data_IF_479550552302
#
_entry.id   IF_479550552302
#
_cell.length_a   1.000
_cell.length_b   1.000
_cell.length_c   1.000
_cell.angle_alpha   90.00
_cell.angle_beta   90.00
_cell.angle_gamma   90.00
#
_symmetry.space_group_name_H-M   'P 1'
#
loop_
_entity.id
_entity.type
_entity.pdbx_description
1 polymer ?
#
# COMPACT_ATOMS: atom_id res chain seq x y z
N UNK A 1 -0.11 -51.98 -3.32
CA UNK A 1 0.78 -50.88 -4.20
C UNK A 1 0.73 -51.41 -5.76
N UNK A 2 0.42 -50.24 -6.07
CA UNK A 2 0.55 -50.18 -7.60
C UNK A 2 1.46 -49.33 -7.55
N UNK A 3 2.85 -49.66 -8.29
CA UNK A 3 4.22 -48.82 -8.51
C UNK A 3 3.86 -47.98 -10.28
N UNK A 4 3.99 -46.90 -9.64
CA UNK A 4 4.15 -45.76 -10.82
C UNK A 4 5.33 -45.78 -11.65
N UNK A 5 5.14 -46.13 -12.80
CA UNK A 5 6.28 -46.85 -13.64
C UNK A 5 6.48 -45.19 -14.05
N UNK A 6 7.71 -44.41 -13.44
CA UNK A 6 7.96 -43.27 -14.12
C UNK A 6 8.80 -43.48 -14.95
N UNK A 7 8.06 -42.99 -16.73
CA UNK A 7 8.90 -42.98 -18.15
C UNK A 7 9.68 -42.14 -18.08
N UNK A 8 10.90 -42.50 -19.10
CA UNK A 8 11.97 -41.68 -19.00
C UNK A 8 11.58 -40.16 -19.35
N UNK A 9 10.51 -40.10 -20.72
CA UNK A 9 10.03 -39.10 -20.94
C UNK A 9 9.61 -37.91 -20.26
N UNK A 10 8.81 -38.83 -19.11
CA UNK A 10 7.97 -37.59 -17.93
C UNK A 10 9.24 -37.05 -16.73
N UNK A 11 10.03 -37.65 -16.81
CA UNK A 11 11.10 -36.82 -16.02
C UNK A 11 12.25 -36.08 -17.28
N UNK A 12 12.70 -36.07 -18.28
CA UNK A 12 12.97 -35.26 -18.60
C UNK A 12 12.36 -34.26 -19.50
N UNK A 13 10.82 -34.23 -19.07
CA UNK A 13 10.03 -33.01 -19.48
C UNK A 13 9.91 -32.11 -18.56
N UNK A 14 9.62 -32.73 -16.96
CA UNK A 14 10.19 -31.92 -15.98
C UNK A 14 11.34 -31.35 -15.77
N UNK A 15 12.33 -32.00 -15.44
CA UNK A 15 13.98 -31.45 -15.58
C UNK A 15 13.93 -30.02 -16.91
N UNK A 16 13.24 -30.33 -17.92
CA UNK A 16 13.28 -29.18 -18.87
C UNK A 16 12.26 -28.35 -18.71
N UNK A 17 11.41 -28.39 -18.09
CA UNK A 17 10.48 -27.50 -17.55
C UNK A 17 10.58 -26.89 -16.48
N UNK A 18 11.73 -27.36 -15.55
CA UNK A 18 12.53 -26.96 -14.28
C UNK A 18 13.61 -26.23 -14.72
N UNK A 19 14.26 -26.38 -15.94
CA UNK A 19 15.51 -24.87 -16.65
C UNK A 19 15.01 -24.42 -16.82
N UNK A 20 13.96 -24.64 -17.39
CA UNK A 20 13.27 -22.66 -18.23
C UNK A 20 12.43 -21.73 -16.96
N UNK A 21 12.39 -22.31 -16.03
CA UNK A 21 11.98 -21.61 -15.01
C UNK A 21 13.18 -21.32 -13.92
N UNK A 22 14.34 -22.04 -14.04
CA UNK A 22 15.72 -21.62 -13.13
C UNK A 22 16.27 -20.10 -13.17
N UNK A 23 16.71 -19.47 -12.01
CA UNK A 23 17.00 -18.36 -12.39
C UNK A 23 18.85 -17.79 -12.71
N UNK A 24 19.09 -17.55 -13.66
CA UNK A 24 20.00 -17.52 -14.64
C UNK A 24 20.70 -16.31 -14.08
N UNK A 25 20.12 -15.17 -13.57
CA UNK A 25 20.63 -14.00 -13.32
C UNK A 25 20.24 -12.85 -12.56
N UNK A 26 20.32 -12.01 -12.10
CA UNK A 26 19.39 -10.90 -10.95
C UNK A 26 20.57 -10.38 -11.41
N UNK A 27 20.12 -9.01 -11.12
CA UNK A 27 20.58 -7.87 -11.76
C UNK A 27 19.78 -6.62 -11.01
N UNK A 28 20.47 -5.72 -10.16
CA UNK A 28 19.87 -4.50 -9.57
C UNK A 28 20.92 -3.48 -9.87
N UNK A 29 19.64 -2.42 -10.09
CA UNK A 29 20.06 -0.77 -10.20
C UNK A 29 19.40 -0.05 -9.23
N UNK A 30 20.54 1.37 -9.30
CA UNK A 30 19.49 2.23 -8.39
C UNK A 30 18.95 2.96 -9.87
N UNK A 31 17.50 3.93 -9.10
CA UNK A 31 16.40 4.75 -10.08
C UNK A 31 15.93 5.61 -9.00
N UNK A 32 15.91 6.56 -9.43
CA UNK A 32 14.99 7.04 -8.55
C UNK A 32 13.10 7.68 -8.30
N UNK A 33 12.65 7.29 -7.36
CA UNK A 33 11.34 7.54 -6.84
C UNK A 33 10.55 8.50 -7.49
N UNK A 34 9.46 8.93 -7.29
CA UNK A 34 8.38 9.62 -7.37
C UNK A 34 9.15 11.68 -7.01
N UNK A 35 9.41 11.38 -5.63
CA UNK A 35 10.38 12.53 -5.10
C UNK A 35 11.68 12.91 -5.46
N UNK A 36 12.49 12.36 -6.43
CA UNK A 36 13.54 12.34 -6.94
C UNK A 36 14.85 11.43 -6.16
N UNK A 37 14.19 10.56 -5.01
CA UNK A 37 15.25 9.57 -3.88
C UNK A 37 15.39 8.85 -4.92
N UNK A 38 16.64 8.36 -4.56
CA UNK A 38 17.34 7.03 -5.41
C UNK A 38 16.56 5.92 -4.43
N UNK A 39 16.08 4.76 -5.42
CA UNK A 39 15.39 3.45 -4.61
C UNK A 39 16.15 2.55 -5.51
N UNK A 40 15.59 1.37 -5.59
CA UNK A 40 16.61 0.04 -6.13
C UNK A 40 15.18 -0.62 -7.32
N UNK A 41 15.76 -0.70 -8.11
CA UNK A 41 15.04 -1.61 -9.40
C UNK A 41 15.76 -3.09 -9.58
N UNK A 42 15.11 -4.12 -9.45
CA UNK A 42 15.99 -5.65 -9.65
C UNK A 42 14.91 -6.15 -11.02
N UNK A 43 16.02 -6.89 -11.50
CA UNK A 43 15.66 -7.83 -13.13
C UNK A 43 16.01 -9.55 -12.36
N UNK A 44 14.59 -10.30 -12.94
CA UNK A 44 15.09 -11.45 -12.76
C UNK A 44 15.08 -12.29 -13.74
N UNK A 45 16.02 -12.93 -14.77
CA UNK A 45 16.08 -13.50 -15.68
C UNK A 45 16.26 -14.76 -15.62
N UNK A 46 15.06 -15.59 -16.57
CA UNK A 46 15.17 -17.06 -16.14
C UNK A 46 16.25 -18.23 -17.10
N UNK A 47 16.48 -18.87 -17.55
CA UNK A 47 17.11 -19.59 -18.23
C UNK A 47 16.08 -19.99 -19.56
N UNK A 48 14.66 -19.83 -18.80
CA UNK A 48 13.70 -19.94 -20.20
C UNK A 48 13.88 -18.69 -21.24
N UNK A 49 14.23 -17.78 -21.30
CA UNK A 49 14.48 -16.30 -21.02
C UNK A 49 13.29 -15.16 -20.91
N UNK A 50 12.67 -15.78 -20.00
CA UNK A 50 11.91 -14.93 -19.22
C UNK A 50 12.47 -13.92 -18.39
N UNK A 51 11.79 -12.71 -18.04
CA UNK A 51 12.33 -11.75 -17.32
C UNK A 51 10.67 -11.08 -16.18
N UNK A 52 11.67 -11.07 -15.19
CA UNK A 52 10.46 -9.78 -13.94
C UNK A 52 11.60 -8.93 -13.63
N UNK A 53 10.89 -8.30 -13.83
CA UNK A 53 11.59 -6.16 -13.26
C UNK A 53 10.14 -6.15 -11.83
N UNK A 54 11.12 -5.55 -10.78
CA UNK A 54 10.65 -4.66 -9.91
C UNK A 54 10.95 -3.54 -9.12
N UNK A 55 10.60 -2.58 -9.05
CA UNK A 55 11.22 -1.50 -8.26
C UNK A 55 10.21 -1.29 -6.85
N UNK A 56 11.40 -0.67 -5.86
CA UNK A 56 10.66 -0.44 -4.73
C UNK A 56 10.54 0.81 -3.99
N UNK A 57 9.33 0.99 -3.61
CA UNK A 57 8.79 2.13 -3.08
C UNK A 57 9.25 2.74 -1.33
N UNK A 58 9.46 3.95 -1.25
CA UNK A 58 10.04 4.03 -0.04
C UNK A 58 8.94 5.00 0.50
N UNK A 59 9.06 5.27 2.02
CA UNK A 59 8.12 5.82 2.78
C UNK A 59 9.00 7.35 2.76
N UNK A 60 8.21 8.17 3.45
CA UNK A 60 7.94 9.63 3.84
C UNK A 60 8.50 9.51 5.44
N UNK A 61 7.10 9.43 6.10
CA UNK A 61 7.07 8.96 7.21
C UNK A 61 7.18 7.48 7.54
N UNK A 62 8.00 6.79 8.43
CA UNK A 62 8.25 5.48 8.89
C UNK A 62 7.46 4.95 10.22
N UNK A 63 7.07 4.06 10.27
CA UNK A 63 6.25 3.48 11.79
C UNK A 63 7.58 3.11 12.35
N UNK A 64 8.04 3.22 13.28
CA UNK A 64 8.66 2.45 14.97
C UNK A 64 9.51 1.38 14.12
N UNK A 65 8.57 -0.34 13.55
CA UNK A 65 8.87 -1.30 13.69
C UNK A 65 8.65 -1.96 12.25
N UNK A 66 8.94 -0.68 11.36
CA UNK A 66 8.78 -1.25 9.91
C UNK A 66 10.33 -1.75 9.37
N UNK A 67 10.47 -2.92 8.96
CA UNK A 67 11.52 -3.02 8.52
C UNK A 67 12.35 -2.18 7.76
N UNK A 68 13.75 -2.40 7.51
CA UNK A 68 14.83 -1.28 7.66
C UNK A 68 15.24 -1.25 6.09
N UNK A 69 14.85 -0.03 5.94
CA UNK A 69 15.48 0.73 4.19
C UNK A 69 16.75 0.93 4.56
N UNK A 70 17.72 0.10 3.42
CA UNK A 70 19.05 0.24 3.73
C UNK A 70 19.91 1.40 2.61
N UNK A 71 20.08 2.48 2.94
CA UNK A 71 20.67 3.40 2.40
C UNK A 71 22.04 3.64 2.98
N UNK A 72 22.39 4.47 1.72
CA UNK A 72 24.16 4.51 2.02
C UNK A 72 24.64 5.35 3.11
N UNK A 73 24.15 6.38 3.37
CA UNK A 73 24.50 7.54 4.42
C UNK A 73 25.84 8.04 3.78
N UNK A 74 25.94 8.52 2.75
CA UNK A 74 27.26 9.13 2.14
C UNK A 74 26.26 10.61 1.65
N UNK A 75 26.71 11.43 2.87
CA UNK A 75 26.01 12.59 2.76
C UNK A 75 26.60 13.76 1.55
N UNK A 76 27.69 13.06 0.90
CA UNK A 76 28.13 13.79 -0.55
C UNK A 76 27.35 13.68 -1.88
N UNK A 77 26.36 12.19 -1.58
CA UNK A 77 25.74 11.73 -2.97
C UNK A 77 24.42 11.67 -2.30
N UNK A 78 23.38 12.04 -3.02
CA UNK A 78 22.11 12.35 -2.31
C UNK A 78 21.70 12.81 -1.17
N UNK A 79 22.27 13.62 -0.33
CA UNK A 79 22.67 13.79 0.68
C UNK A 79 21.82 12.93 2.02
N UNK A 80 23.07 11.25 1.55
CA UNK A 80 22.74 10.55 2.44
C UNK A 80 22.21 9.00 1.74
N UNK A 81 21.01 9.49 1.32
CA UNK A 81 19.82 8.69 0.72
C UNK A 81 20.00 7.62 -0.64
N UNK A 82 21.45 7.46 -1.02
CA UNK A 82 21.66 6.50 -1.87
C UNK A 82 21.46 4.94 -1.57
N UNK A 83 21.31 4.27 -2.75
CA UNK A 83 20.96 2.71 -1.78
C UNK A 83 22.23 1.49 -3.17
N UNK A 84 23.35 2.35 -3.38
CA UNK A 84 24.41 1.82 -3.64
C UNK A 84 24.95 0.15 -3.18
N UNK A 85 24.34 0.40 -1.71
CA UNK A 85 24.87 -0.77 -1.08
C UNK A 85 23.88 -1.97 -0.64
N UNK A 86 22.44 -1.79 -0.70
CA UNK A 86 21.43 -2.33 -1.02
C UNK A 86 21.51 -3.19 -2.48
N UNK A 87 21.80 -1.96 -3.87
CA UNK A 87 22.12 -2.72 -4.95
C UNK A 87 23.45 -3.81 -5.01
N UNK A 88 24.67 -3.35 -4.47
CA UNK A 88 25.76 -4.24 -4.02
C UNK A 88 25.25 -5.64 -3.78
N UNK A 89 24.69 -5.47 -2.39
CA UNK A 89 23.36 -6.85 -1.52
C UNK A 89 23.28 -7.84 -2.76
N UNK A 90 22.32 -7.13 -3.59
CA UNK A 90 21.53 -7.92 -4.78
C UNK A 90 22.55 -8.77 -5.37
N UNK A 91 23.38 -7.80 -6.03
CA UNK A 91 24.38 -8.12 -7.32
C UNK A 91 25.39 -9.20 -6.78
N UNK A 92 25.84 -9.37 -5.88
CA UNK A 92 26.96 -9.47 -4.55
C UNK A 92 26.36 -11.34 -4.41
N UNK A 93 25.89 -10.81 -3.45
CA UNK A 93 25.22 -11.82 -2.08
C UNK A 93 24.40 -12.62 -2.50
N UNK A 94 23.04 -12.01 -2.77
CA UNK A 94 21.76 -12.41 -3.33
C UNK A 94 21.79 -13.30 -4.47
N UNK A 95 22.46 -12.72 -5.42
CA UNK A 95 22.38 -13.11 -6.58
C UNK A 95 23.06 -14.63 -6.89
N UNK A 96 24.22 -14.84 -6.19
CA UNK A 96 25.22 -15.43 -5.92
C UNK A 96 24.45 -16.89 -5.37
N UNK A 97 23.54 -16.88 -4.20
CA UNK A 97 23.14 -17.24 -3.37
C UNK A 97 21.81 -17.90 -4.04
N UNK A 98 20.84 -17.34 -5.16
CA UNK A 98 19.83 -18.01 -5.87
C UNK A 98 19.85 -18.45 -6.64
N UNK A 99 21.54 -18.45 -7.51
CA UNK A 99 21.41 -18.41 -9.17
C UNK A 99 21.08 -20.02 -9.23
N UNK A 100 20.40 -20.67 -10.15
CA UNK A 100 19.98 -21.59 -10.27
C UNK A 100 18.63 -21.75 -9.57
N UNK A 101 18.26 -21.55 -8.69
CA UNK A 101 16.91 -21.74 -7.73
C UNK A 101 15.54 -21.68 -8.99
N UNK A 102 14.26 -22.58 -8.38
CA UNK A 102 13.55 -22.43 -9.04
C UNK A 102 12.19 -21.09 -9.29
N UNK A 103 12.44 -20.30 -9.96
CA UNK A 103 11.31 -19.11 -9.72
C UNK A 103 9.90 -19.65 -9.24
N UNK A 104 9.53 -20.69 -9.34
CA UNK A 104 7.87 -21.02 -9.28
C UNK A 104 8.05 -21.15 -7.29
N UNK A 105 9.14 -21.43 -6.92
CA UNK A 105 9.14 -21.70 -5.28
C UNK A 105 9.62 -20.11 -4.24
N UNK A 106 8.39 -19.18 -4.87
CA UNK A 106 8.35 -18.50 -4.32
C UNK A 106 8.69 -18.09 -2.47
N UNK A 107 7.99 -18.92 -1.53
CA UNK A 107 8.39 -18.76 -0.28
C UNK A 107 9.30 -19.49 0.48
N UNK A 108 10.26 -20.85 -0.71
CA UNK A 108 11.20 -20.82 -0.11
C UNK A 108 12.54 -19.57 -0.15
N UNK A 109 12.02 -19.25 -1.77
CA UNK A 109 12.66 -17.95 -2.28
C UNK A 109 12.97 -16.65 -1.09
N UNK A 110 12.10 -16.04 -0.41
CA UNK A 110 11.22 -15.65 0.39
C UNK A 110 12.47 -15.76 1.75
N UNK A 111 11.96 -17.64 2.03
CA UNK A 111 12.63 -17.95 3.16
C UNK A 111 14.43 -17.53 3.24
N UNK A 112 14.81 -18.25 1.81
CA UNK A 112 16.28 -18.21 2.16
C UNK A 112 16.90 -16.33 1.89
N UNK A 113 16.03 -15.56 1.10
CA UNK A 113 16.40 -14.05 1.96
C UNK A 113 16.53 -13.81 2.80
N UNK A 114 15.54 -14.01 4.05
CA UNK A 114 15.22 -13.59 5.53
C UNK A 114 16.38 -14.36 6.08
N UNK A 115 16.68 -15.28 5.68
CA UNK A 115 17.73 -16.61 6.23
C UNK A 115 19.03 -15.86 6.18
N UNK A 116 19.50 -15.42 4.55
CA UNK A 116 20.44 -14.66 4.15
C UNK A 116 20.82 -13.53 5.50
N UNK A 117 19.79 -12.15 4.93
CA UNK A 117 20.01 -11.43 6.01
C UNK A 117 20.13 -11.68 7.41
N UNK A 118 19.57 -12.23 7.84
CA UNK A 118 19.61 -12.96 9.11
C UNK A 118 19.30 -12.00 10.52
N UNK A 119 18.98 -10.94 10.14
CA UNK A 119 18.31 -9.73 11.38
C UNK A 119 16.79 -9.84 11.54
N UNK A 120 16.14 -9.45 12.60
CA UNK A 120 14.93 -9.54 12.46
C UNK A 120 13.79 -8.53 12.05
N UNK A 121 14.50 -7.24 11.57
CA UNK A 121 14.52 -6.56 10.78
C UNK A 121 14.60 -6.24 9.52
N UNK A 122 15.79 -6.67 8.58
CA UNK A 122 16.26 -6.93 7.13
C UNK A 122 17.08 -5.88 7.52
N UNK A 123 17.96 -5.28 8.38
CA UNK A 123 18.98 -4.48 8.58
C UNK A 123 20.12 -4.97 7.63
N UNK A 124 20.97 -5.95 7.80
CA UNK A 124 21.84 -6.39 7.19
C UNK A 124 22.16 -6.22 5.65
N UNK A 125 20.95 -6.57 4.70
CA UNK A 125 20.94 -6.70 3.67
C UNK A 125 20.01 -5.50 3.23
N UNK A 126 18.80 -5.57 3.92
CA UNK A 126 18.16 -4.50 3.59
C UNK A 126 16.70 -5.13 3.21
N UNK A 127 15.78 -4.30 3.55
CA UNK A 127 14.37 -5.14 3.23
C UNK A 127 13.81 -4.40 1.69
N UNK A 128 14.61 -3.04 1.38
CA UNK A 128 14.42 -2.61 -0.25
C UNK A 128 15.21 -3.91 -1.05
N UNK A 129 16.66 -4.30 -0.88
CA UNK A 129 17.08 -5.21 -1.51
C UNK A 129 16.55 -6.61 -1.65
N UNK A 130 15.80 -6.99 -0.57
CA UNK A 130 14.92 -8.36 -0.53
C UNK A 130 13.65 -8.42 -1.16
N UNK A 131 13.06 -7.32 -0.75
CA UNK A 131 11.96 -6.75 -1.38
C UNK A 131 12.10 -6.44 -3.41
N UNK A 132 12.73 -5.95 -3.95
CA UNK A 132 13.18 -5.62 -5.62
C UNK A 132 13.10 -7.37 -5.81
N UNK A 133 14.04 -8.63 -5.36
CA UNK A 133 14.06 -9.65 -5.48
C UNK A 133 13.08 -10.64 -5.69
N UNK A 134 12.79 -10.57 -4.54
CA UNK A 134 10.82 -11.44 -4.12
C UNK A 134 9.81 -11.31 -5.27
N UNK A 135 9.70 -9.86 -5.82
CA UNK A 135 8.70 -9.20 -6.42
C UNK A 135 9.42 -9.11 -8.04
N UNK A 136 9.90 -9.10 -8.31
CA UNK A 136 10.67 -9.47 -9.53
C UNK A 136 10.96 -11.02 -9.64
N UNK A 137 11.15 -12.04 -8.88
CA UNK A 137 11.02 -13.46 -8.83
C UNK A 137 9.59 -13.53 -9.18
N UNK A 138 8.67 -13.10 -8.78
CA UNK A 138 7.26 -13.43 -8.86
C UNK A 138 7.00 -13.00 -10.41
N UNK A 139 7.05 -11.76 -11.12
CA UNK A 139 7.35 -11.33 -11.84
C UNK A 139 7.72 -12.63 -13.26
N UNK A 140 8.94 -12.58 -12.79
CA UNK A 140 9.37 -13.62 -13.90
C UNK A 140 8.45 -15.28 -13.68
N UNK A 141 8.38 -15.51 -12.95
CA UNK A 141 7.72 -16.36 -13.06
C UNK A 141 6.12 -16.93 -13.33
N UNK A 142 5.66 -15.35 -13.43
CA UNK A 142 4.49 -15.55 -14.00
C UNK A 142 4.46 -14.83 -15.50
N UNK A 143 5.48 -14.59 -16.14
CA UNK A 143 6.18 -14.04 -17.50
C UNK A 143 6.77 -14.95 -17.71
N UNK A 144 7.19 -16.47 -17.48
CA UNK A 144 7.45 -17.78 -17.82
C UNK A 144 6.60 -18.74 -17.78
N UNK A 145 5.26 -18.42 -17.02
CA UNK A 145 4.28 -19.40 -17.35
C UNK A 145 3.25 -18.60 -18.03
N UNK A 146 3.23 -17.46 -18.28
CA UNK A 146 2.61 -16.39 -19.74
C UNK A 146 1.49 -16.36 -19.22
N UNK A 147 1.20 -16.21 -18.22
CA UNK A 147 0.17 -15.18 -17.55
C UNK A 147 0.14 -14.09 -16.40
N UNK A 148 -0.63 -13.22 -16.33
CA UNK A 148 -0.37 -11.64 -15.66
C UNK A 148 -0.40 -12.20 -14.37
N UNK A 149 0.46 -11.30 -13.46
CA UNK A 149 1.07 -11.48 -12.38
C UNK A 149 -0.52 -11.89 -11.23
N UNK A 150 -1.41 -10.88 -11.33
CA UNK A 150 -2.78 -11.01 -10.48
C UNK A 150 -3.15 -12.31 -10.49
N UNK A 151 -3.41 -13.18 -11.82
CA UNK A 151 -3.36 -14.85 -11.86
C UNK A 151 -2.26 -15.35 -11.53
N UNK A 152 -1.46 -15.28 -11.65
CA UNK A 152 0.26 -16.17 -11.01
C UNK A 152 -0.19 -16.10 -9.96
N UNK A 153 -0.57 -15.10 -8.58
CA UNK A 153 -0.48 -15.22 -7.44
C UNK A 153 -1.93 -15.47 -6.54
N UNK A 154 -3.39 -15.14 -7.30
CA UNK A 154 -4.27 -15.13 -6.96
C UNK A 154 -4.95 -16.49 -7.71
N UNK A 155 -4.41 -17.09 -8.54
CA UNK A 155 -5.40 -18.24 -9.14
C UNK A 155 -6.74 -17.51 -9.96
N UNK A 156 -7.60 -18.83 -9.99
CA UNK A 156 -8.57 -18.57 -11.11
C UNK A 156 -9.98 -17.77 -10.08
N UNK A 157 -9.74 -17.30 -9.24
CA UNK A 157 -10.49 -16.78 -8.05
C UNK A 157 -10.39 -15.29 -8.12
N UNK A 158 -9.17 -15.08 -8.43
CA UNK A 158 -8.57 -13.41 -8.25
C UNK A 158 -9.46 -12.62 -9.73
N UNK A 159 -10.37 -12.10 -8.87
CA UNK A 159 -11.76 -11.06 -9.72
C UNK A 159 -12.17 -9.69 -9.11
N UNK A 160 -11.72 -9.82 -7.95
CA UNK A 160 -12.48 -8.51 -7.19
C UNK A 160 -11.22 -7.51 -7.38
N UNK A 161 -12.25 -6.32 -8.28
CA UNK A 161 -11.34 -4.81 -8.20
C UNK A 161 -11.47 -4.02 -7.13
N UNK A 162 -10.57 -3.27 -6.65
CA UNK A 162 -10.71 -2.62 -5.53
C UNK A 162 -11.62 -1.73 -5.54
N UNK A 163 -12.31 -0.83 -5.05
CA UNK A 163 -12.49 0.39 -4.11
C UNK A 163 -11.51 1.33 -4.29
N UNK A 164 -10.81 2.20 -4.63
CA UNK A 164 -9.87 2.89 -4.77
C UNK A 164 -10.20 4.45 -3.13
N UNK A 165 -9.76 4.41 -2.70
CA UNK A 165 -9.42 5.26 -1.36
C UNK A 165 -7.90 6.48 -2.63
N UNK A 166 -8.90 7.35 -2.95
CA UNK A 166 -8.61 8.30 -3.46
C UNK A 166 -7.69 9.62 -2.35
N UNK A 167 -6.59 9.51 -2.50
CA UNK A 167 -5.97 11.21 -1.71
C UNK A 167 -6.54 12.22 -2.14
N UNK A 168 -7.46 12.98 -2.14
CA UNK A 168 -7.50 14.39 -3.10
C UNK A 168 -6.97 15.91 -2.49
N UNK A 169 -6.73 15.86 -0.87
CA UNK A 169 -6.68 16.60 -0.38
C UNK A 169 -6.03 16.33 0.91
N UNK A 170 -4.24 17.02 0.91
CA UNK A 170 -3.28 16.75 1.61
C UNK A 170 -3.57 17.61 3.09
N UNK A 171 -3.25 17.57 3.85
CA UNK A 171 -2.93 17.74 5.53
C UNK A 171 -1.60 17.52 6.15
N UNK A 172 -1.47 17.80 7.14
CA UNK A 172 -0.35 17.22 8.25
C UNK A 172 0.58 16.80 7.59
N UNK A 173 1.92 16.11 7.61
CA UNK A 173 3.32 16.29 6.89
C UNK A 173 3.13 16.43 5.71
N UNK A 174 1.91 16.29 4.90
CA UNK A 174 1.83 16.17 3.50
C UNK A 174 1.86 17.59 3.00
N UNK A 175 1.42 18.39 3.84
CA UNK A 175 0.61 19.88 3.33
C UNK A 175 1.64 20.55 4.56
N UNK A 176 1.79 22.53 4.23
CA UNK A 176 2.00 23.35 5.11
C UNK A 176 1.17 23.86 5.11
N UNK A 177 -0.76 23.57 5.01
CA UNK A 177 -1.53 23.42 5.79
C UNK A 177 -1.62 23.55 7.35
N UNK A 178 -2.69 24.35 7.53
CA UNK A 178 -2.91 24.11 9.39
C UNK A 178 -3.90 23.21 9.38
N UNK A 179 -3.59 22.07 9.45
CA UNK A 179 -4.78 20.84 9.01
C UNK A 179 -3.89 19.91 9.99
N UNK A 180 -4.01 19.28 11.45
CA UNK A 180 -3.45 18.10 11.65
C UNK A 180 -3.59 16.84 10.50
N UNK A 181 -4.66 16.33 10.20
CA UNK A 181 -4.97 14.88 9.91
C UNK A 181 -4.21 15.57 8.30
N UNK A 182 -3.64 13.66 7.71
CA UNK A 182 -2.57 14.01 6.68
C UNK A 182 -3.26 13.56 5.53
N UNK A 183 -4.19 13.27 5.80
CA UNK A 183 -4.73 12.65 4.21
C UNK A 183 -6.53 12.72 4.31
N UNK A 184 -7.06 13.48 2.88
CA UNK A 184 -8.66 13.28 3.14
C UNK A 184 -8.96 12.86 1.51
N UNK A 185 -9.29 11.57 1.64
CA UNK A 185 -9.49 10.69 0.81
C UNK A 185 -11.30 10.25 0.34
N UNK A 186 -11.21 10.45 -1.17
CA UNK A 186 -12.45 9.63 -1.62
C UNK A 186 -12.58 8.39 -1.88
N UNK A 187 -13.70 8.05 -1.94
CA UNK A 187 -14.14 6.60 -2.29
C UNK A 187 -15.55 6.38 -2.86
N UNK A 188 -15.49 5.78 -3.78
CA UNK A 188 -16.25 5.93 -5.02
C UNK A 188 -17.29 4.28 -4.98
N UNK A 189 -17.36 3.50 -3.79
CA UNK A 189 -18.25 2.28 -3.46
C UNK A 189 -19.09 2.67 -3.94
N UNK A 190 -19.99 2.96 -4.44
CA UNK A 190 -21.69 3.41 -4.83
C UNK A 190 -21.52 3.34 -6.68
N UNK A 191 -20.77 3.51 -7.08
CA UNK A 191 -19.81 2.97 -8.88
C UNK A 191 -20.40 1.70 -8.96
N UNK A 192 -20.95 1.05 -10.30
CA UNK A 192 -21.48 0.31 -10.47
C UNK A 192 -20.24 -1.10 -11.18
N UNK A 193 -18.65 -0.43 -11.16
CA UNK A 193 -17.77 -1.00 -11.92
C UNK A 193 -16.45 0.35 -11.35
N UNK A 194 -15.10 -0.70 -11.71
CA UNK A 194 -13.76 -0.36 -11.61
C UNK A 194 -13.57 1.21 -12.36
N UNK A 195 -14.07 1.04 -13.55
CA UNK A 195 -13.68 1.90 -14.78
C UNK A 195 -14.73 3.48 -14.67
N UNK A 196 -15.85 2.93 -13.74
CA UNK A 196 -16.87 3.88 -13.25
C UNK A 196 -16.21 4.73 -12.09
N UNK A 197 -16.06 3.67 -11.34
CA UNK A 197 -15.35 4.40 -9.87
C UNK A 197 -14.16 5.46 -10.07
N UNK A 198 -13.34 4.66 -10.98
CA UNK A 198 -12.22 5.81 -11.26
C UNK A 198 -12.58 7.33 -12.51
N UNK A 199 -13.41 7.22 -13.19
CA UNK A 199 -14.29 7.98 -13.02
C UNK A 199 -15.18 9.27 -12.44
N UNK A 200 -15.71 8.85 -11.73
CA UNK A 200 -16.19 9.21 -10.70
C UNK A 200 -14.82 10.22 -9.77
N UNK A 201 -14.09 9.63 -9.28
CA UNK A 201 -12.89 9.80 -8.89
C UNK A 201 -12.40 11.44 -9.55
N UNK A 202 -12.11 11.19 -10.75
CA UNK A 202 -11.40 12.18 -11.65
C UNK A 202 -12.61 13.14 -12.16
N UNK A 203 -13.57 12.99 -11.80
CA UNK A 203 -14.44 14.54 -12.31
C UNK A 203 -14.58 14.63 -10.84
N UNK A 204 -15.05 14.55 -9.50
CA UNK A 204 -14.48 14.86 -8.55
C UNK A 204 -13.75 16.22 -8.21
N UNK A 205 -12.45 15.70 -8.22
CA UNK A 205 -11.28 15.66 -8.78
C UNK A 205 -10.71 16.93 -9.31
N UNK A 206 -11.58 17.12 -10.38
CA UNK A 206 -11.50 18.67 -11.63
C UNK A 206 -12.27 19.47 -10.74
N UNK A 207 -13.77 18.70 -10.33
CA UNK A 207 -14.61 20.11 -9.81
C UNK A 207 -14.03 20.52 -8.50
N UNK A 208 -12.86 19.83 -7.65
CA UNK A 208 -12.63 20.00 -6.16
C UNK A 208 -11.40 21.23 -6.70
N UNK A 209 -10.56 20.68 -7.79
CA UNK A 209 -9.88 22.25 -8.44
C UNK A 209 -10.23 23.58 -8.60
N UNK A 210 -11.80 23.12 -9.26
CA UNK A 210 -12.44 24.47 -9.66
C UNK A 210 -12.98 25.19 -8.12
N UNK A 211 -13.50 24.86 -7.32
CA UNK A 211 -13.82 24.79 -5.77
C UNK A 211 -12.68 25.66 -4.90
N UNK A 212 -11.04 25.14 -5.21
CA UNK A 212 -10.30 25.68 -4.58
C UNK A 212 -9.93 26.91 -5.36
N UNK A 213 -10.11 26.96 -6.90
CA UNK A 213 -9.44 28.02 -7.26
C UNK A 213 -10.49 29.42 -6.91
N UNK A 214 -11.75 29.17 -7.35
CA UNK A 214 -12.62 30.10 -6.70
C UNK A 214 -12.69 31.08 -5.65
N UNK A 215 -12.45 30.24 -4.44
CA UNK A 215 -11.57 30.39 -2.66
C UNK A 215 -10.59 31.10 -3.21
N UNK A 216 -9.35 31.31 -3.81
CA UNK A 216 -8.41 31.94 -4.56
C UNK A 216 -7.33 31.07 -3.16
N UNK A 217 -7.74 29.40 -3.47
CA UNK A 217 -6.30 28.73 -2.92
C UNK A 217 -5.49 28.21 -3.95
N UNK A 218 -4.23 27.39 -3.87
CA UNK A 218 -3.46 27.18 -4.34
C UNK A 218 -4.08 25.67 -4.83
N UNK A 219 -4.11 25.44 -5.82
CA UNK A 219 -3.98 24.22 -6.72
C UNK A 219 -3.16 22.87 -7.12
N UNK A 220 -2.21 23.48 -6.21
CA UNK A 220 -0.93 22.57 -6.58
C UNK A 220 -0.79 21.44 -5.61
N UNK A 221 -0.59 20.59 -6.59
CA UNK A 221 -0.13 18.65 -5.49
C UNK A 221 0.98 18.33 -4.72
N UNK A 222 0.92 17.76 -3.72
CA UNK A 222 1.60 17.22 -3.40
C UNK A 222 2.41 15.95 -3.28
N UNK A 223 2.87 15.01 -2.74
CA UNK A 223 3.21 14.00 -3.24
C UNK A 223 3.00 12.93 -3.74
N UNK A 224 1.25 12.96 -3.56
CA UNK A 224 0.77 11.84 -3.63
C UNK A 224 -0.19 12.12 -4.75
N UNK A 225 -0.28 13.49 -5.24
CA UNK A 225 -1.07 13.71 -6.38
C UNK A 225 -2.17 14.79 -6.15
N UNK A 226 -3.11 14.41 -4.72
CA UNK A 226 -3.77 15.51 -4.27
C UNK A 226 -3.50 16.94 -3.92
N UNK A 227 -4.66 17.13 -3.93
CA UNK A 227 -3.98 19.18 -3.49
C UNK A 227 -3.42 19.26 -2.31
N UNK A 228 -2.82 20.68 -2.04
CA UNK A 228 -2.55 21.18 -0.76
C UNK A 228 -2.60 22.51 -0.58
N UNK A 229 -3.83 23.02 -0.52
CA UNK A 229 -4.56 23.94 -0.34
C UNK A 229 -4.24 24.64 1.26
N UNK A 230 -3.67 26.30 1.37
CA UNK A 230 -3.96 26.25 2.97
C UNK A 230 -5.67 26.36 3.57
N UNK A 231 -6.39 25.27 3.55
CA UNK A 231 -7.48 25.38 4.47
C UNK A 231 -7.26 25.42 5.78
N UNK A 232 -8.43 25.81 6.44
CA UNK A 232 -8.43 26.25 8.16
C UNK A 232 -8.69 25.29 8.70
N UNK A 233 -8.88 23.94 8.51
CA UNK A 233 -9.62 22.89 9.20
C UNK A 233 -10.05 21.70 8.87
N UNK A 234 -10.29 20.57 9.08
CA UNK A 234 -10.13 19.17 9.36
C UNK A 234 -11.92 19.52 8.14
N UNK A 235 -12.57 19.84 9.22
CA UNK A 235 -13.74 20.38 8.47
C UNK A 235 -14.16 21.17 7.20
N UNK A 236 -13.53 22.25 7.14
CA UNK A 236 -13.01 23.26 5.92
C UNK A 236 -12.49 22.39 4.75
N UNK A 237 -11.81 21.10 4.92
CA UNK A 237 -11.51 20.01 3.90
C UNK A 237 -12.51 19.47 3.56
N UNK A 238 -12.98 18.87 4.15
CA UNK A 238 -14.57 17.99 4.10
C UNK A 238 -15.25 18.80 3.88
N UNK A 239 -15.64 20.38 3.72
CA UNK A 239 -17.18 20.78 3.13
C UNK A 239 -16.63 20.96 2.00
N UNK A 240 -15.65 21.07 2.07
CA UNK A 240 -14.64 21.54 0.38
C UNK A 240 -15.02 20.41 -0.78
N UNK A 241 -14.78 18.92 -0.09
CA UNK A 241 -15.17 17.99 -0.97
C UNK A 241 -16.21 17.25 -0.87
N UNK A 242 -17.01 17.86 0.30
CA UNK A 242 -18.56 17.68 -0.08
C UNK A 242 -18.81 18.22 -1.37
N UNK A 243 -18.52 19.25 -1.60
CA UNK A 243 -19.21 20.66 -2.38
C UNK A 243 -18.42 20.43 -3.92
N UNK A 244 -17.62 19.73 -4.04
CA UNK A 244 -16.85 18.90 -5.48
C UNK A 244 -17.87 17.78 -5.68
N UNK A 245 -18.04 16.68 -4.63
CA UNK A 245 -19.06 15.73 -4.80
C UNK A 245 -19.85 16.27 -5.55
N UNK A 246 -20.70 17.19 -4.88
CA UNK A 246 -22.41 17.89 -5.07
C UNK A 246 -22.29 18.53 -6.33
N UNK A 247 -21.25 19.18 -6.91
CA UNK A 247 -20.88 20.04 -8.45
C UNK A 247 -20.68 18.86 -9.66
N UNK A 248 -19.86 18.01 -8.98
CA UNK A 248 -19.44 16.96 -10.10
C UNK A 248 -21.10 15.94 -10.40
N UNK A 249 -21.99 15.94 -9.39
CA UNK A 249 -23.48 15.52 -10.03
C UNK A 249 -23.41 14.24 -9.35
N UNK A 250 -22.42 13.93 -8.13
CA UNK A 250 -22.98 13.04 -7.69
C UNK A 250 -23.19 12.81 -5.78
N UNK A 251 -23.45 11.78 -5.86
CA UNK A 251 -24.38 11.97 -4.22
C UNK A 251 -23.25 11.16 -3.15
N UNK A 252 -23.14 12.45 -2.03
CA UNK A 252 -22.14 11.74 -0.90
C UNK A 252 -22.88 10.95 -0.03
N UNK A 253 -22.50 9.91 0.56
CA UNK A 253 -23.19 8.63 0.99
C UNK A 253 -23.89 8.08 0.50
N UNK A 254 -24.02 8.01 -0.85
CA UNK A 254 -24.06 7.18 -1.84
C UNK A 254 -23.43 6.32 -2.40
N UNK A 255 -23.16 7.34 -3.68
CA UNK A 255 -21.72 6.88 -4.33
C UNK A 255 -20.93 7.43 -3.73
N UNK A 256 -20.28 8.65 -3.73
CA UNK A 256 -19.13 8.59 -2.99
C UNK A 256 -19.11 8.71 -1.42
N UNK A 257 -17.94 7.97 -1.03
CA UNK A 257 -17.98 8.38 0.53
C UNK A 257 -16.45 8.79 1.13
N UNK A 258 -16.35 9.02 2.43
CA UNK A 258 -14.81 9.31 2.69
C UNK A 258 -14.09 8.49 2.94
N UNK A 259 -12.87 8.71 3.18
CA UNK A 259 -11.94 8.06 4.17
C UNK A 259 -10.98 9.04 4.84
N UNK A 260 -10.30 9.01 5.76
CA UNK A 260 -9.37 9.62 6.07
C UNK A 260 -7.95 9.02 6.70
N UNK A 261 -6.96 9.50 6.64
CA UNK A 261 -5.77 9.24 7.14
C UNK A 261 -5.41 10.82 8.16
N UNK A 262 -5.42 10.05 9.44
CA UNK A 262 -5.25 10.75 10.72
C UNK A 262 -3.95 10.81 10.66
N UNK A 263 -3.10 10.14 10.83
CA UNK A 263 -1.52 9.95 11.15
C UNK A 263 -1.17 9.84 12.55
N UNK A 264 -1.77 9.54 13.39
CA UNK A 264 -1.77 10.55 14.73
C UNK A 264 -0.92 10.22 15.58
N UNK A 265 -0.03 9.32 14.73
CA UNK A 265 1.43 9.45 15.59
C UNK A 265 2.33 11.06 15.66
N UNK A 266 1.30 11.42 14.34
CA UNK A 266 2.57 12.81 14.53
C UNK A 266 2.26 13.88 15.06
N UNK A 267 1.01 13.90 15.99
CA UNK A 267 0.51 14.75 16.69
C UNK A 267 0.31 13.95 18.38
N UNK A 268 0.66 12.93 18.70
CA UNK A 268 1.04 12.56 19.46
C UNK A 268 2.08 12.90 20.90
N UNK A 269 2.25 13.40 21.52
CA UNK A 269 2.62 13.84 23.29
C UNK A 269 2.91 12.52 24.02
N UNK A 270 3.68 11.53 23.78
CA UNK A 270 4.06 10.85 24.59
C UNK A 270 4.36 10.77 25.87
N UNK A 271 4.71 11.95 26.27
CA UNK A 271 5.44 12.51 27.41
C UNK A 271 4.14 12.87 28.61
N UNK A 272 2.91 13.76 27.63
CA UNK A 272 2.08 14.06 27.93
C UNK A 272 0.48 12.96 28.21
N UNK A 273 0.96 12.15 27.59
CA UNK A 273 -0.28 11.28 26.57
C UNK A 273 -1.55 11.91 26.10
N UNK A 274 -1.09 13.19 25.29
CA UNK A 274 -1.79 13.77 24.79
C UNK A 274 -2.06 14.20 23.12
N UNK A 275 -2.93 14.21 22.42
CA UNK A 275 -3.24 14.80 20.91
C UNK A 275 -3.08 15.59 20.84
N UNK A 276 -1.57 16.61 20.33
CA UNK A 276 -1.69 18.28 20.53
C UNK A 276 -2.12 18.26 18.55
N UNK A 277 -3.09 19.28 18.10
CA UNK A 277 -3.35 19.87 16.93
C UNK A 277 -2.48 21.26 17.08
N UNK A 278 -1.14 21.09 16.60
CA UNK A 278 -0.18 21.93 16.55
C UNK A 278 -0.43 22.81 15.37
N UNK A 279 -0.90 22.00 14.19
CA UNK A 279 -1.35 22.71 12.96
C UNK A 279 -2.23 24.00 12.94
N UNK A 280 -3.38 23.56 13.82
CA UNK A 280 -4.77 24.40 13.40
C UNK A 280 -5.16 24.19 14.67
N UNK A 281 -5.27 24.54 15.80
CA UNK A 281 -6.26 25.62 17.09
C UNK A 281 -5.26 25.62 18.13
N UNK A 282 -4.43 24.43 18.02
CA UNK A 282 -2.87 23.93 19.15
C UNK A 282 -4.29 23.58 20.55
N UNK A 283 -5.51 22.84 19.99
CA UNK A 283 -5.88 22.05 21.25
C UNK A 283 -5.35 20.84 21.56
N UNK A 284 -5.33 20.26 22.52
CA UNK A 284 -4.79 19.22 23.40
C UNK A 284 -5.71 18.23 23.57
N UNK A 285 -5.72 17.25 23.25
CA UNK A 285 -7.34 16.02 23.61
C UNK A 285 -6.34 14.69 24.29
N UNK A 286 -7.13 14.30 25.23
CA UNK A 286 -7.20 12.40 25.15
C UNK A 286 -7.45 12.19 24.43
N UNK A 287 -7.26 10.47 24.16
CA UNK A 287 -7.75 9.73 23.43
C UNK A 287 -9.09 8.97 23.48
N UNK A 288 -9.65 9.69 24.68
CA UNK A 288 -10.93 9.61 24.55
C UNK A 288 -11.81 11.05 23.72
N UNK A 289 -11.53 11.69 24.20
CA UNK A 289 -11.76 13.50 23.37
C UNK A 289 -11.48 13.47 21.96
N UNK A 290 -10.06 12.91 21.71
CA UNK A 290 -9.87 12.69 19.73
C UNK A 290 -10.87 11.78 19.41
N UNK A 291 -11.47 10.49 19.48
CA UNK A 291 -12.26 9.92 19.56
C UNK A 291 -13.65 10.91 19.30
N UNK A 292 -14.16 11.22 20.56
CA UNK A 292 -15.41 12.02 20.60
C UNK A 292 -15.21 13.04 19.11
N UNK A 293 -13.94 13.55 18.48
CA UNK A 293 -14.09 14.65 17.71
C UNK A 293 -14.14 13.82 16.41
N UNK A 294 -13.89 12.52 16.12
CA UNK A 294 -14.37 11.80 15.07
C UNK A 294 -15.73 11.35 15.19
N UNK A 295 -16.13 10.83 16.36
CA UNK A 295 -17.79 11.03 16.05
C UNK A 295 -18.64 11.97 16.07
N UNK A 296 -18.00 12.91 16.05
CA UNK A 296 -18.94 14.20 15.33
C UNK A 296 -18.97 14.33 14.15
N UNK A 297 -17.01 14.00 13.42
CA UNK A 297 -17.08 13.83 12.06
C UNK A 297 -17.72 12.91 11.17
N UNK A 298 -17.71 12.13 11.94
CA UNK A 298 -18.75 11.17 11.11
C UNK A 298 -20.08 10.79 11.71
N UNK A 299 -20.73 12.30 12.37
CA UNK A 299 -22.44 12.09 12.23
C UNK A 299 -22.20 13.61 11.35
N UNK A 300 -21.65 14.37 10.94
CA UNK A 300 -21.90 15.23 9.64
C UNK A 300 -20.83 14.87 8.37
N UNK A 301 -20.23 14.07 8.26
CA UNK A 301 -19.94 13.62 7.35
C UNK A 301 -20.13 11.83 6.75
N UNK A 302 -20.33 11.74 5.58
CA UNK A 302 -20.40 9.70 5.25
C UNK A 302 -19.13 9.16 5.39
N UNK A 303 -18.24 9.50 6.65
CA UNK A 303 -16.91 8.92 6.61
C UNK A 303 -17.28 7.24 6.88
N UNK A 304 -16.29 6.25 6.30
CA UNK A 304 -16.78 5.01 6.41
C UNK A 304 -15.73 4.47 6.60
N UNK A 305 -14.30 4.99 6.87
CA UNK A 305 -12.69 4.40 7.04
C UNK A 305 -12.18 5.66 7.97
N UNK A 306 -11.39 5.90 8.82
CA UNK A 306 -10.27 6.09 9.30
C UNK A 306 -8.64 5.48 9.59
N UNK A 307 -7.84 5.84 9.23
CA UNK A 307 -6.51 5.22 9.10
C UNK A 307 -6.02 6.02 10.02
N UNK A 308 -4.84 5.31 11.37
CA UNK A 308 -4.00 5.57 12.26
C UNK A 308 -4.97 6.73 13.15
N UNK A 309 -6.21 6.21 13.55
CA UNK A 309 -7.01 7.19 14.15
C UNK A 309 -6.24 7.30 15.70
N UNK A 310 -5.31 6.69 16.21
CA UNK A 310 -4.63 6.38 16.92
C UNK A 310 -3.15 6.43 16.65
N UNK A 311 -2.12 6.88 18.02
CA UNK A 311 -0.67 6.22 17.57
C UNK A 311 -0.55 5.22 17.85
N UNK A 312 0.77 4.85 16.61
CA UNK A 312 0.79 3.26 16.79
C UNK A 312 1.13 2.76 18.05
N UNK A 313 2.26 3.01 19.09
CA UNK A 313 1.86 2.78 20.66
C UNK A 313 1.38 3.00 21.34
N UNK A 314 -0.05 3.74 21.22
CA UNK A 314 -1.01 3.99 22.09
C UNK A 314 -2.74 3.13 22.00
N UNK A 315 -1.95 1.89 22.36
CA UNK A 315 -2.89 1.20 22.43
C UNK A 315 -3.91 0.62 23.06
N UNK A 316 -4.32 1.43 24.25
CA UNK A 316 -5.05 1.60 25.04
C UNK A 316 -6.64 3.30 24.31
N UNK A 317 -5.94 4.35 23.72
CA UNK A 317 -6.42 4.53 22.79
C UNK A 317 -7.47 3.96 21.63
N UNK A 318 -6.46 2.86 20.77
CA UNK A 318 -7.24 2.25 20.05
C UNK A 318 -8.61 1.29 20.40
N UNK A 319 -8.01 0.86 21.54
CA UNK A 319 -9.17 -0.13 22.00
C UNK A 319 -10.71 0.58 22.65
N UNK A 320 -10.44 1.87 22.64
CA UNK A 320 -11.62 3.29 22.85
C UNK A 320 -12.13 3.65 21.63
N UNK A 321 -11.34 3.97 20.34
CA UNK A 321 -11.44 4.27 19.28
C UNK A 321 -12.17 3.18 18.33
N UNK A 322 -11.61 1.62 18.89
CA UNK A 322 -12.34 0.27 18.14
C UNK A 322 -13.84 0.59 18.80
N UNK A 323 -13.96 0.51 20.14
CA UNK A 323 -15.28 -0.06 20.98
C UNK A 323 -16.32 1.22 20.23
N UNK A 324 -15.56 2.05 19.70
CA UNK A 324 -16.71 3.28 19.76
C UNK A 324 -17.30 3.31 18.38
N UNK A 325 -16.49 3.20 17.54
CA UNK A 325 -16.50 3.26 15.98
C UNK A 325 -16.54 1.91 15.44
N UNK A 326 -15.84 0.84 15.75
CA UNK A 326 -15.70 -0.26 14.92
C UNK A 326 -16.39 -0.89 14.42
N UNK A 327 -18.18 -1.03 15.07
CA UNK A 327 -19.03 -1.78 14.37
C UNK A 327 -19.73 -0.73 13.32
N UNK A 328 -19.38 0.54 13.35
CA UNK A 328 -19.99 1.86 11.81
C UNK A 328 -19.32 1.91 11.03
N UNK A 329 -17.88 2.01 11.18
CA UNK A 329 -16.63 2.30 10.44
C UNK A 329 -15.30 1.50 10.38
N UNK A 330 -14.74 1.89 9.66
CA UNK A 330 -13.36 0.27 9.02
C UNK A 330 -12.52 1.53 10.40
N UNK A 331 -11.97 0.94 10.63
CA UNK A 331 -10.84 1.46 11.96
C UNK A 331 -9.51 0.72 11.00
N UNK A 332 -8.73 1.28 10.16
CA UNK A 332 -7.45 0.84 9.63
C UNK A 332 -5.69 1.17 10.35
N UNK A 333 -5.06 -0.23 10.70
CA UNK A 333 -3.95 0.25 11.41
C UNK A 333 -2.63 0.18 10.45
N UNK A 334 -2.51 1.40 10.34
CA UNK A 334 -1.23 1.61 9.46
C UNK A 334 0.11 1.47 10.12
N UNK A 335 0.29 2.03 10.95
CA UNK A 335 2.11 2.20 11.34
C UNK A 335 1.78 1.27 12.95
N UNK A 336 0.30 1.15 13.48
CA UNK A 336 0.04 0.03 14.12
C UNK A 336 0.57 -1.50 13.47
N UNK A 337 0.55 -1.69 12.80
CA UNK A 337 0.65 -2.96 12.24
C UNK A 337 1.60 -2.98 11.39
N UNK A 338 2.15 -2.17 10.74
CA UNK A 338 3.21 -2.57 10.06
C UNK A 338 3.42 -3.75 9.07
N UNK A 339 2.16 -4.24 8.15
CA UNK A 339 2.14 -5.07 7.27
C UNK A 339 2.73 -6.07 8.23
N UNK A 340 2.68 -6.70 9.58
CA UNK A 340 3.72 -7.48 10.41
C UNK A 340 2.71 -7.96 11.04
N UNK A 341 2.40 -9.88 10.88
CA UNK A 341 1.45 -11.08 11.39
C UNK A 341 1.94 -10.83 13.15
N UNK A 342 3.18 -10.40 13.53
CA UNK A 342 2.96 -10.23 15.49
C UNK A 342 2.01 -9.17 15.64
N UNK A 343 1.82 -8.46 15.26
CA UNK A 343 1.23 -6.90 15.47
C UNK A 343 0.12 -7.33 15.21
N UNK A 344 -0.34 -7.49 14.01
CA UNK A 344 -1.88 -8.12 13.38
C UNK A 344 -2.05 -9.02 14.18
N UNK A 345 -1.25 -10.05 14.66
CA UNK A 345 -2.06 -10.94 15.46
C UNK A 345 -2.39 -10.33 16.97
N UNK A 346 -1.57 -9.40 17.65
CA UNK A 346 -1.87 -8.57 19.01
C UNK A 346 -3.31 -8.11 18.65
N UNK A 347 -3.46 -7.32 17.72
CA UNK A 347 -4.22 -5.92 17.37
C UNK A 347 -5.71 -7.54 17.09
N UNK A 348 -5.65 -8.22 16.71
CA UNK A 348 -6.81 -9.68 16.64
C UNK A 348 -7.11 -9.77 17.95
N UNK A 349 -6.29 -10.27 18.71
CA UNK A 349 -6.27 -10.89 20.47
C UNK A 349 -6.94 -9.86 21.00
N UNK A 350 -6.35 -8.82 21.07
CA UNK A 350 -6.74 -7.62 21.90
C UNK A 350 -8.06 -6.90 20.88
N UNK A 351 -9.02 -7.37 20.14
CA UNK A 351 -9.69 -6.64 19.72
C UNK A 351 -9.68 -5.35 19.02
N UNK A 352 -8.35 -4.91 18.76
CA UNK A 352 -8.02 -3.52 18.30
C UNK A 352 -8.39 -3.23 16.83
N UNK A 353 -8.88 -2.43 16.66
CA UNK A 353 -8.80 -1.87 15.14
C UNK A 353 -9.47 -2.79 13.74
N UNK A 354 -10.09 -2.79 12.91
CA UNK A 354 -10.84 -4.19 11.86
C UNK A 354 -10.20 -4.47 10.86
N UNK A 355 -9.56 -3.47 10.32
CA UNK A 355 -8.41 -3.46 9.10
C UNK A 355 -6.94 -3.11 8.71
N UNK A 356 -6.31 -3.31 8.35
CA UNK A 356 -4.73 -3.53 8.22
C UNK A 356 -4.66 -2.52 6.56
N UNK A 357 -4.01 -1.67 6.83
CA UNK A 357 -2.93 -1.55 5.60
C UNK A 357 -2.00 -2.17 5.14
N UNK A 358 -1.94 -2.63 3.97
CA UNK A 358 -0.61 -3.59 3.48
C UNK A 358 0.10 -2.67 2.60
N UNK A 359 1.72 -2.54 2.96
CA UNK A 359 2.85 -1.91 2.35
C UNK A 359 3.69 -2.59 2.60
N UNK A 360 4.14 -3.11 1.31
CA UNK A 360 4.93 -4.53 0.71
C UNK A 360 6.16 -3.93 1.28
N UNK A 361 7.14 -2.97 1.40
CA UNK A 361 8.24 -2.62 1.98
C UNK A 361 8.35 -2.59 3.01
N UNK A 362 7.16 -2.46 3.84
CA UNK A 362 7.25 -2.24 5.83
C UNK A 362 7.68 -3.64 5.93
N UNK A 363 7.55 -4.87 5.25
CA UNK A 363 8.07 -5.89 5.79
C UNK A 363 8.63 -6.65 5.04
N UNK A 364 9.00 -6.39 3.86
CA UNK A 364 9.67 -6.72 2.68
C UNK A 364 10.26 -7.90 2.01
N UNK A 365 9.13 -8.76 1.83
CA UNK A 365 8.97 -9.86 1.26
C UNK A 365 7.46 -10.13 0.43
N UNK A 366 7.14 -10.75 -0.95
CA UNK A 366 6.01 -11.07 -1.06
C UNK A 366 5.43 -12.49 -0.28
N UNK A 367 5.98 -12.96 0.22
CA UNK A 367 5.23 -14.30 0.53
C UNK A 367 5.05 -13.61 2.35
N UNK A 368 5.91 -12.64 3.25
CA UNK A 368 5.22 -12.32 4.51
C UNK A 368 3.69 -11.18 4.29
N UNK A 369 4.02 -10.15 3.03
CA UNK A 369 2.83 -9.93 3.10
C UNK A 369 1.54 -10.46 2.67
N UNK A 370 1.50 -11.66 1.91
CA UNK A 370 0.29 -12.58 1.73
C UNK A 370 0.20 -12.88 2.70
N UNK A 371 1.28 -13.37 3.69
CA UNK A 371 0.63 -14.10 5.27
C UNK A 371 -0.26 -12.94 5.94
N UNK A 372 0.58 -11.63 6.23
CA UNK A 372 -0.33 -11.11 6.72
C UNK A 372 -1.56 -10.38 6.03
N UNK A 373 -2.18 -10.46 4.75
CA UNK A 373 -3.59 -10.31 4.06
C UNK A 373 -4.35 -11.27 4.62
N UNK A 374 -3.56 -13.00 4.19
CA UNK A 374 -4.18 -14.37 4.77
C UNK A 374 -4.84 -14.10 5.99
N UNK A 375 -3.19 -13.85 7.28
CA UNK A 375 -4.08 -13.85 8.55
C UNK A 375 -5.67 -12.71 8.74
N UNK A 376 -5.29 -11.55 8.03
CA UNK A 376 -6.69 -10.64 8.07
C UNK A 376 -7.62 -11.13 7.95
N UNK A 377 -7.70 -11.65 6.78
CA UNK A 377 -8.89 -12.14 5.91
C UNK A 377 -9.55 -13.56 7.05
N UNK A 378 -8.79 -14.10 7.32
CA UNK A 378 -9.34 -15.14 8.41
C UNK A 378 -9.79 -15.05 9.84
N UNK A 379 -9.55 -13.75 9.99
CA UNK A 379 -9.83 -13.26 11.07
C UNK A 379 -10.96 -11.69 11.08
N UNK A 380 -11.21 -11.92 10.30
CA UNK A 380 -12.33 -10.95 9.31
C UNK A 380 -11.75 -9.61 9.68
N UNK A 381 -10.69 -9.22 9.42
CA UNK A 381 -10.28 -7.36 9.00
C UNK A 381 -10.47 -7.67 7.61
N UNK A 382 -10.65 -6.54 7.37
CA UNK A 382 -10.29 -5.95 6.18
C UNK A 382 -8.94 -6.18 5.88
N UNK A 383 -8.67 -5.61 4.39
CA UNK A 383 -7.35 -5.12 3.92
C UNK A 383 -7.15 -4.17 2.86
N UNK A 384 -6.48 -2.90 3.30
CA UNK A 384 -6.19 -2.32 2.37
C UNK A 384 -4.73 -1.93 1.53
N UNK A 385 -4.88 -2.52 0.14
CA UNK A 385 -3.09 -2.40 -0.67
C UNK A 385 -2.79 -0.98 -1.28
N UNK A 386 -1.75 -0.67 -0.40
CA UNK A 386 -1.28 1.02 0.05
C UNK A 386 0.20 0.95 -1.09
N UNK A 387 -0.05 2.01 -1.47
CA UNK A 387 1.84 2.69 -1.92
C UNK A 387 2.21 3.38 -0.79
N UNK A 388 3.47 4.19 -0.98
CA UNK A 388 4.44 4.92 -0.09
C UNK A 388 4.32 6.10 -0.96
N UNK A 389 4.91 7.01 0.13
CA UNK A 389 4.92 8.58 -0.16
C UNK A 389 6.11 8.42 -1.68
N UNK A 390 6.73 7.89 -1.39
CA UNK A 390 7.86 7.51 -3.28
C UNK A 390 7.49 6.81 -3.59
N UNK A 391 7.31 6.70 -4.82
CA UNK A 391 6.37 5.57 -5.62
C UNK A 391 7.28 5.99 -6.61
N UNK A 392 7.37 4.28 -7.68
CA UNK A 392 7.74 4.57 -8.94
C UNK A 392 6.68 4.21 -9.98
N UNK A 393 7.28 3.48 -11.28
CA UNK A 393 6.07 3.27 -12.18
C UNK A 393 5.78 1.98 -12.06
N UNK A 394 6.34 1.01 -11.13
CA UNK A 394 5.76 0.12 -10.98
C UNK A 394 4.45 -0.35 -10.06
N UNK A 395 3.85 -1.32 -10.96
CA UNK A 395 2.01 -1.43 -10.31
C UNK A 395 2.24 -2.81 -9.37
N UNK A 396 2.86 -3.57 -9.31
CA UNK A 396 2.73 -4.76 -8.57
C UNK A 396 1.45 -4.49 -7.47
N UNK A 397 1.76 -3.78 -6.54
CA UNK A 397 0.19 -3.77 -5.93
C UNK A 397 -1.27 -3.30 -6.43
N UNK A 398 -1.38 -3.28 -7.68
CA UNK A 398 -2.44 -3.42 -8.58
C UNK A 398 -2.75 -4.75 -8.53
N UNK A 399 -1.99 -5.75 -9.10
CA UNK A 399 -2.15 -7.14 -9.14
C UNK A 399 -2.19 -7.86 -7.67
N UNK A 400 -1.59 -7.13 -6.86
CA UNK A 400 -1.48 -7.89 -5.54
C UNK A 400 -2.73 -8.08 -5.18
N UNK A 401 -3.54 -6.72 -5.32
CA UNK A 401 -5.37 -6.18 -4.54
C UNK A 401 -5.89 -6.71 -5.20
N UNK A 402 -5.64 -7.65 -6.76
CA UNK A 402 -6.66 -8.15 -7.04
C UNK A 402 -6.35 -9.87 -6.87
N UNK A 403 -5.19 -9.81 -7.10
CA UNK A 403 -5.06 -11.45 -6.77
C UNK A 403 -5.42 -12.29 -5.11
N UNK A 404 -5.63 -10.65 -4.51
CA UNK A 404 -5.71 -11.41 -2.30
C UNK A 404 -7.52 -10.84 -2.53
N UNK A 405 -7.62 -10.51 -3.65
CA UNK A 405 -9.45 -10.19 -3.74
C UNK A 405 -9.10 -9.07 -2.33
N UNK A 406 -8.62 -8.07 -1.99
CA UNK A 406 -8.33 -7.56 -1.06
C UNK A 406 -9.64 -6.42 -0.67
N UNK A 407 -10.16 -5.84 -1.79
CA UNK A 407 -11.41 -5.48 -1.96
C UNK A 407 -11.03 -3.72 -1.83
N UNK A 408 -9.88 -3.38 -1.39
CA UNK A 408 -9.54 -1.78 -1.17
C UNK A 408 -7.33 -1.73 -2.13
N UNK A 409 -7.53 -0.47 -2.32
CA UNK A 409 -6.43 -0.25 -2.69
C UNK A 409 -5.97 1.61 -2.38
N UNK A 410 -5.31 1.96 -1.42
CA UNK A 410 -4.73 3.44 -1.41
C UNK A 410 -3.83 3.51 -2.37
N UNK A 411 -3.58 4.32 -3.38
CA UNK A 411 -2.62 4.87 -4.21
C UNK A 411 -2.35 5.90 -5.16
N UNK A 412 -2.56 6.81 -3.65
CA UNK A 412 -3.08 7.97 -4.23
C UNK A 412 -3.96 9.04 -5.19
N UNK A 413 -3.57 10.03 -5.54
CA UNK A 413 -4.79 10.72 -6.32
C UNK A 413 -4.85 10.49 -8.00
N UNK A 414 -5.66 11.24 -8.34
CA UNK A 414 -5.92 11.11 -10.02
C UNK A 414 -4.41 11.76 -10.86
N UNK A 415 -3.71 12.10 -10.21
CA UNK A 415 -2.15 13.28 -10.85
C UNK A 415 -1.23 12.45 -10.23
N UNK A 416 -0.18 12.43 -11.41
CA UNK A 416 0.94 12.22 -10.80
C UNK A 416 1.27 10.66 -12.24
N UNK A 417 1.97 10.11 -12.92
CA UNK A 417 1.96 9.03 -13.30
C UNK A 417 2.27 7.72 -12.46
N UNK A 418 2.96 7.87 -11.18
CA UNK A 418 3.32 6.88 -10.12
C UNK A 418 2.15 6.77 -9.35
N UNK A 419 1.65 7.45 -9.27
CA UNK A 419 0.12 6.65 -8.61
C UNK A 419 -1.05 6.47 -9.87
N UNK A 420 -1.31 7.31 -10.91
CA UNK A 420 -2.36 6.67 -11.94
C UNK A 420 -1.66 5.96 -12.91
N UNK A 421 -0.10 5.29 -12.86
CA UNK A 421 0.46 3.79 -13.23
C UNK A 421 -1.06 2.76 -12.56
N UNK A 422 -0.94 2.77 -11.39
CA UNK A 422 -1.70 1.45 -10.70
C UNK A 422 -3.06 1.55 -10.88
N UNK A 423 -3.98 2.69 -11.23
CA UNK A 423 -5.14 2.47 -11.58
C UNK A 423 -5.17 2.13 -12.87
N UNK A 424 -4.48 2.58 -13.67
CA UNK A 424 -4.23 1.90 -15.40
C UNK A 424 -3.97 0.90 -15.78
N UNK A 425 -3.10 0.27 -14.68
CA UNK A 425 -3.29 -1.22 -14.55
C UNK A 425 -4.51 -1.94 -14.21
N UNK A 426 -4.92 -1.19 -12.57
CA UNK A 426 -6.46 -2.02 -12.30
C UNK A 426 -7.33 -1.67 -13.77
N UNK A 427 -7.49 -1.07 -14.79
CA UNK A 427 -8.20 -0.99 -16.08
C UNK A 427 -8.08 -2.05 -16.94
N UNK A 428 -6.61 -2.18 -17.32
CA UNK A 428 -6.15 -3.29 -17.75
C UNK A 428 -7.01 -4.62 -17.27
N UNK A 429 -6.17 -5.01 -16.12
CA UNK A 429 -6.96 -5.89 -15.24
C UNK A 429 -9.21 -6.61 -15.32
N UNK A 430 -9.20 -5.28 -15.11
CA UNK A 430 -10.78 -5.20 -15.72
C UNK A 430 -11.22 -5.47 -17.10
N UNK A 431 -10.25 -5.04 -18.32
CA UNK A 431 -10.48 -5.53 -19.07
C UNK A 431 -10.46 -7.07 -20.08
N UNK A 432 -9.51 -7.25 -19.00
CA UNK A 432 -9.44 -8.56 -19.11
C UNK A 432 -10.08 -9.97 -18.41
N UNK A 433 -10.55 -9.29 -17.13
CA UNK A 433 -11.37 -9.97 -16.23
C UNK A 433 -12.88 -10.19 -16.88
N UNK A 434 -13.23 -8.81 -18.08
CA UNK A 434 -14.49 -8.75 -18.70
C UNK A 434 -15.75 -8.71 -17.44
N UNK A 435 -16.65 -9.45 -18.24
CA UNK A 435 -17.78 -9.93 -17.06
C UNK A 435 -18.11 -10.92 -16.16
N UNK A 436 -16.55 -11.37 -15.72
CA UNK A 436 -16.09 -12.05 -14.23
C UNK A 436 -16.15 -11.05 -13.36
N UNK A 437 -15.21 -9.71 -13.78
CA UNK A 437 -14.96 -9.06 -13.18
C UNK A 437 -16.26 -8.25 -11.57
N UNK A 438 -15.47 -8.33 -10.61
CA UNK A 438 -16.59 -7.97 -9.29
C UNK A 438 -15.96 -6.66 -9.11
N UNK A 439 -16.30 -5.61 -9.01
CA UNK A 439 -16.29 -4.52 -7.64
C UNK A 439 -16.74 -4.18 -6.71
N UNK A 440 -15.84 -3.92 -6.11
CA UNK A 440 -16.16 -3.80 -4.44
C UNK A 440 -15.85 -5.11 -3.61
N UNK A 441 -14.79 -5.33 -2.68
CA UNK A 441 -14.91 -6.44 -2.23
C UNK A 441 -15.63 -6.35 -0.78
N UNK A 442 -15.42 -7.33 -0.08
CA UNK A 442 -15.82 -6.84 1.59
C UNK A 442 -15.05 -5.52 2.17
N UNK A 443 -15.98 -4.63 2.53
CA UNK A 443 -15.89 -3.53 3.38
C UNK A 443 -17.06 -3.98 4.46
N UNK A 444 -16.10 -3.07 5.47
CA UNK A 444 -17.22 -3.05 6.75
C UNK A 444 -18.09 -1.43 6.58
#
# INVERSE_FOLDING_TARGET
>A
MRNMCWTPRSCRARYRAQMETSIAEIIAREILDSRGNPTIEVDVHLEGGALGRAAVPSGASTGEHEAWELRDGDKKRYGGKGVLRAVANVNDNIASALKGWDAREQAKIDEKLIALDGSPNKKNLGANALLGVSLATAHAAAAAAKIPLFRYLGGPNARVLPVPMMNILNGGAHSDAPIDFQEFMIMPKGAPSFPEALRYGAEVFHELKRVLHERGLSTAVGDEGGFAPALSSADDALDSIASAVERAGYKLGEQIFIALDAASSEFYDASENLYIFKKSDGSKRSAEALVEYYEKLCAKFPIISIEDGCAENDWAGWKILTRRLGDRIQLVGDDLFVTNVQFLRKGIEEHVANSILIKVNQIGTLTETLDAIKLAHNHNYTTVISHRSGETEDTSIADIAVATNAGQIKTGSLSRTDRVAKYNQLLRIAEELGDNAVYGGKMR
#
